data_IF_839064727007
#
_entry.id   IF_839064727007
#
_cell.length_a   1.000
_cell.length_b   1.000
_cell.length_c   1.000
_cell.angle_alpha   90.00
_cell.angle_beta   90.00
_cell.angle_gamma   90.00
#
_symmetry.space_group_name_H-M   'P 1'
#
loop_
_entity.id
_entity.type
_entity.pdbx_description
1 polymer ?
#
# COMPACT_ATOMS: atom_id res chain seq x y z
N UNK A 1 15.55 40.81 -43.16
CA UNK A 1 14.86 39.51 -42.59
C UNK A 1 15.45 38.83 -41.89
N UNK A 2 17.20 38.58 -41.57
CA UNK A 2 17.96 37.62 -40.91
C UNK A 2 17.20 37.55 -39.53
N UNK A 3 16.79 39.25 -38.72
CA UNK A 3 16.41 39.70 -37.16
C UNK A 3 15.10 38.74 -37.05
N UNK A 4 14.23 38.58 -37.76
CA UNK A 4 13.01 38.25 -37.14
C UNK A 4 13.12 36.79 -37.60
N UNK A 5 13.60 36.17 -38.05
CA UNK A 5 13.47 34.67 -38.32
C UNK A 5 14.56 34.10 -36.88
N UNK A 6 15.90 34.75 -36.43
CA UNK A 6 16.40 34.10 -35.41
C UNK A 6 15.56 34.54 -34.32
N UNK A 7 14.94 35.50 -34.41
CA UNK A 7 13.99 35.98 -32.83
C UNK A 7 12.97 35.04 -32.79
N UNK A 8 12.49 34.02 -33.90
CA UNK A 8 11.47 33.52 -34.01
C UNK A 8 11.68 31.48 -33.97
N UNK A 9 13.26 31.63 -34.16
CA UNK A 9 13.59 30.05 -33.72
C UNK A 9 14.42 30.10 -31.94
N UNK A 10 14.61 31.27 -31.51
CA UNK A 10 15.60 31.98 -30.11
C UNK A 10 13.98 31.62 -29.42
N UNK A 11 12.73 31.70 -29.97
CA UNK A 11 11.61 31.66 -29.10
C UNK A 11 10.70 30.27 -28.80
N UNK A 12 11.08 29.53 -30.35
CA UNK A 12 10.62 28.05 -30.21
C UNK A 12 11.76 27.39 -29.37
N UNK A 13 12.83 27.53 -29.29
CA UNK A 13 14.00 26.65 -28.66
C UNK A 13 13.54 27.13 -27.13
N UNK A 14 13.70 28.25 -26.90
CA UNK A 14 12.78 29.13 -25.40
C UNK A 14 11.73 28.01 -24.66
N UNK A 15 10.55 27.96 -25.98
CA UNK A 15 9.86 27.40 -25.34
C UNK A 15 9.84 25.75 -24.87
N UNK A 16 10.38 25.32 -25.90
CA UNK A 16 10.98 24.06 -25.61
C UNK A 16 11.72 23.47 -24.81
N UNK A 17 12.67 24.24 -24.15
CA UNK A 17 13.29 23.92 -23.26
C UNK A 17 12.86 24.38 -21.73
N UNK A 18 11.32 25.09 -21.66
CA UNK A 18 10.95 25.48 -20.55
C UNK A 18 9.86 24.51 -20.43
N UNK A 19 9.23 23.31 -21.57
CA UNK A 19 8.60 22.54 -22.02
C UNK A 19 9.17 20.98 -20.91
N UNK A 20 10.73 20.99 -21.61
CA UNK A 20 10.95 20.03 -21.40
C UNK A 20 11.63 20.20 -19.80
N UNK A 21 11.60 21.05 -19.13
CA UNK A 21 12.74 21.57 -17.97
C UNK A 21 10.90 21.20 -17.02
N UNK A 22 10.09 21.60 -17.32
CA UNK A 22 8.99 21.62 -16.62
C UNK A 22 8.26 20.12 -16.64
N UNK A 23 8.52 19.25 -17.62
CA UNK A 23 7.93 17.67 -17.52
C UNK A 23 9.18 16.67 -16.60
N UNK A 24 10.43 17.61 -16.78
CA UNK A 24 11.36 16.97 -15.91
C UNK A 24 10.91 17.24 -14.45
N UNK A 25 10.59 18.25 -14.17
CA UNK A 25 10.55 18.31 -12.17
C UNK A 25 9.05 17.67 -12.26
N UNK A 26 7.92 17.80 -12.86
CA UNK A 26 6.79 17.04 -12.98
C UNK A 26 7.27 15.28 -12.32
N UNK A 27 8.00 15.38 -13.43
CA UNK A 27 8.33 13.38 -13.40
C UNK A 27 9.21 13.51 -12.37
N UNK A 28 9.99 14.41 -11.52
CA UNK A 28 11.21 14.14 -10.78
C UNK A 28 10.13 14.15 -9.48
N UNK A 29 8.98 14.96 -9.38
CA UNK A 29 7.89 14.95 -8.19
C UNK A 29 7.48 14.36 -7.77
N UNK A 30 6.81 13.67 -8.86
CA UNK A 30 5.88 12.08 -8.81
C UNK A 30 6.80 11.10 -8.35
N UNK A 31 7.78 11.40 -8.80
CA UNK A 31 8.80 10.42 -8.54
C UNK A 31 9.24 10.11 -6.92
N UNK A 32 9.32 11.59 -6.61
CA UNK A 32 9.59 11.40 -4.33
C UNK A 32 8.17 11.07 -3.93
N UNK A 33 7.10 11.30 -4.69
CA UNK A 33 5.56 11.13 -4.13
C UNK A 33 5.38 9.41 -3.83
N UNK A 34 5.87 9.03 -5.07
CA UNK A 34 5.50 7.53 -5.46
C UNK A 34 6.77 6.42 -4.49
N UNK A 35 7.96 7.27 -4.14
CA UNK A 35 8.43 6.05 -3.61
C UNK A 35 7.87 6.41 -2.16
N UNK A 36 7.73 7.52 -1.44
CA UNK A 36 7.17 7.91 -0.19
C UNK A 36 5.77 6.77 0.49
N UNK A 37 5.09 6.66 -0.75
CA UNK A 37 4.05 5.88 -1.12
C UNK A 37 4.53 4.49 -0.34
N UNK A 38 5.72 4.14 -1.44
CA UNK A 38 5.92 2.39 -1.25
C UNK A 38 7.15 2.28 -0.37
N UNK A 39 7.40 3.02 0.59
CA UNK A 39 8.19 2.65 1.46
C UNK A 39 7.20 2.91 2.80
N UNK A 40 6.26 3.84 2.87
CA UNK A 40 4.74 3.49 4.08
C UNK A 40 4.45 2.28 3.49
N UNK A 41 4.14 1.53 2.74
CA UNK A 41 3.23 0.47 2.12
C UNK A 41 4.16 -0.51 2.59
N UNK A 42 5.65 -0.72 2.17
CA UNK A 42 6.41 -1.59 2.64
C UNK A 42 6.53 -2.17 3.77
N UNK A 43 7.07 -0.95 4.79
CA UNK A 43 7.24 -1.13 6.05
C UNK A 43 5.97 -1.70 7.00
N UNK A 44 4.51 -1.16 6.50
CA UNK A 44 3.34 -1.56 6.77
C UNK A 44 2.84 -3.34 6.40
N UNK A 45 3.27 -3.31 5.70
CA UNK A 45 3.55 -4.96 5.07
C UNK A 45 4.19 -5.75 6.21
N UNK A 46 5.75 -5.07 6.37
CA UNK A 46 6.51 -5.97 7.14
C UNK A 46 6.05 -6.51 8.32
N UNK A 47 5.40 -4.91 8.78
CA UNK A 47 4.74 -5.10 10.52
C UNK A 47 3.48 -6.10 10.27
N UNK A 48 2.73 -6.09 9.47
CA UNK A 48 1.63 -7.15 8.85
C UNK A 48 2.12 -8.48 8.95
N UNK A 49 3.02 -8.59 8.10
CA UNK A 49 3.78 -9.73 7.91
C UNK A 49 4.52 -10.45 9.37
N UNK A 50 5.17 -9.55 10.19
CA UNK A 50 5.66 -9.89 11.49
C UNK A 50 4.76 -10.44 12.46
N UNK A 51 3.40 -9.84 12.07
CA UNK A 51 2.15 -9.94 13.21
C UNK A 51 1.44 -11.48 13.07
N UNK A 52 1.91 -12.05 11.52
CA UNK A 52 1.41 -13.25 11.10
C UNK A 52 2.40 -14.11 11.67
N UNK A 53 3.16 -14.40 11.95
CA UNK A 53 4.36 -15.62 12.34
C UNK A 53 4.02 -15.97 13.28
N UNK A 54 3.63 -15.57 14.46
CA UNK A 54 3.38 -15.81 15.96
C UNK A 54 1.56 -16.44 15.67
N UNK A 55 0.82 -15.91 15.00
CA UNK A 55 -0.35 -16.82 14.51
C UNK A 55 -0.20 -18.08 14.06
N UNK A 56 0.66 -18.08 13.02
CA UNK A 56 0.97 -19.57 12.26
C UNK A 56 1.19 -20.81 12.97
N UNK A 57 2.06 -19.62 14.42
CA UNK A 57 2.63 -20.70 15.55
C UNK A 57 1.68 -21.38 16.24
N UNK A 58 0.87 -20.86 16.78
CA UNK A 58 -0.43 -21.15 17.68
C UNK A 58 -0.70 -22.18 17.03
N UNK A 59 -1.17 -22.55 16.14
CA UNK A 59 -1.75 -23.65 15.72
C UNK A 59 -0.59 -24.81 15.58
N UNK A 60 0.92 -24.80 15.84
CA UNK A 60 1.39 -25.68 15.74
C UNK A 60 2.40 -26.03 16.87
N UNK A 61 2.31 -25.13 17.51
CA UNK A 61 2.76 -25.24 19.15
C UNK A 61 1.64 -25.13 20.38
N UNK A 62 0.64 -25.90 20.51
CA UNK A 62 -0.42 -25.86 21.32
C UNK A 62 -0.04 -25.33 22.91
N UNK A 63 0.98 -26.29 23.14
CA UNK A 63 1.75 -26.19 24.50
C UNK A 63 2.14 -24.76 24.66
N UNK A 64 2.44 -23.89 23.87
CA UNK A 64 3.18 -22.26 24.23
C UNK A 64 1.72 -21.47 23.59
N UNK A 65 0.18 -22.05 23.05
CA UNK A 65 -0.69 -21.02 23.02
C UNK A 65 -0.50 -19.52 23.55
N UNK A 66 -0.96 -19.66 24.44
CA UNK A 66 -0.84 -18.51 25.26
C UNK A 66 0.31 -16.98 25.17
N UNK A 67 1.61 -17.74 24.89
CA UNK A 67 2.63 -16.95 24.66
C UNK A 67 2.90 -16.73 23.42
N UNK A 68 1.93 -17.11 22.62
CA UNK A 68 2.25 -16.82 21.29
C UNK A 68 1.10 -16.28 20.86
N UNK A 69 0.03 -16.31 21.48
CA UNK A 69 -1.27 -15.74 20.82
C UNK A 69 -0.77 -13.82 21.93
N UNK A 70 -0.22 -13.55 22.80
CA UNK A 70 -0.12 -12.55 23.02
C UNK A 70 1.29 -11.90 22.43
N UNK A 71 2.23 -12.88 22.18
CA UNK A 71 3.15 -12.01 20.96
C UNK A 71 2.22 -11.49 19.79
N UNK A 72 1.76 -12.58 19.17
CA UNK A 72 0.53 -11.85 18.30
C UNK A 72 -0.05 -10.64 18.40
N UNK A 73 -0.58 -10.48 19.64
CA UNK A 73 -0.99 -9.11 19.86
C UNK A 73 0.10 -7.63 20.21
N UNK A 74 0.99 -8.38 21.06
CA UNK A 74 2.25 -6.79 21.35
C UNK A 74 2.43 -6.49 19.76
N UNK A 75 2.58 -7.05 18.61
CA UNK A 75 3.17 -7.31 17.34
C UNK A 75 1.84 -6.46 16.46
N UNK A 76 0.75 -7.09 16.45
CA UNK A 76 -0.44 -6.05 16.28
C UNK A 76 -0.62 -4.90 16.39
N UNK A 77 -0.65 -4.48 18.32
CA UNK A 77 -0.47 -2.88 18.70
C UNK A 77 1.04 -2.06 18.26
N UNK A 78 1.94 -2.57 18.05
CA UNK A 78 3.12 -2.65 17.22
C UNK A 78 2.74 -1.96 16.13
N UNK A 79 2.18 -2.55 15.20
CA UNK A 79 1.55 -2.79 13.40
C UNK A 79 0.65 -1.03 13.52
N UNK A 80 -0.71 -1.17 14.69
CA UNK A 80 -1.60 -0.37 14.77
C UNK A 80 -0.73 0.87 14.97
N UNK A 81 0.38 1.18 15.82
CA UNK A 81 1.03 2.60 15.86
C UNK A 81 2.04 3.56 14.04
N UNK A 82 1.69 2.18 12.88
CA UNK A 82 1.84 2.47 12.20
C UNK A 82 0.54 2.49 11.42
N UNK A 83 -0.15 3.42 11.58
CA UNK A 83 -1.73 3.11 11.44
C UNK A 83 -1.68 2.96 9.94
N UNK A 84 -2.80 2.50 9.51
CA UNK A 84 -3.60 2.55 8.00
C UNK A 84 -3.96 4.05 7.77
N UNK A 85 -4.14 4.93 8.78
CA UNK A 85 -4.40 6.33 8.33
C UNK A 85 -3.01 6.90 7.80
N UNK A 86 -1.62 6.34 8.11
CA UNK A 86 -0.49 6.86 7.16
C UNK A 86 -0.43 6.42 5.81
N UNK A 87 -0.72 5.29 5.86
CA UNK A 87 -1.15 4.55 4.31
C UNK A 87 -2.45 5.35 3.51
N UNK A 88 -3.35 5.63 4.25
CA UNK A 88 -4.21 6.36 3.67
C UNK A 88 -4.15 7.99 3.51
N UNK A 89 -3.26 8.38 4.09
CA UNK A 89 -2.49 9.82 4.33
C UNK A 89 -2.08 10.00 3.23
N UNK A 90 -0.53 8.45 2.97
CA UNK A 90 0.12 8.54 1.82
C UNK A 90 -0.60 8.55 0.25
N UNK A 91 -1.66 7.47 0.41
CA UNK A 91 -2.72 7.58 -0.56
C UNK A 91 -3.29 8.79 -1.04
N UNK A 92 -3.96 9.64 -0.34
CA UNK A 92 -4.46 11.08 -0.30
C UNK A 92 -3.45 11.58 -0.70
N UNK A 93 -2.12 11.81 -0.52
CA UNK A 93 -1.01 12.66 -0.98
C UNK A 93 -0.52 11.89 -2.58
N UNK A 94 -0.40 11.07 -2.81
CA UNK A 94 -0.51 10.02 -4.28
C UNK A 94 -1.60 10.39 -5.12
N UNK A 95 -2.43 10.81 -4.78
CA UNK A 95 -3.59 11.13 -5.67
C UNK A 95 -3.89 12.35 -6.36
N UNK A 96 -2.81 13.32 -5.76
CA UNK A 96 -2.64 14.89 -5.91
C UNK A 96 -1.76 14.91 -7.37
N UNK A 97 -0.50 13.80 -7.27
CA UNK A 97 0.31 13.81 -8.61
C UNK A 97 0.38 12.65 -9.26
N UNK A 98 -0.11 11.83 -9.05
CA UNK A 98 -0.55 10.58 -9.61
C UNK A 98 -1.21 10.82 -11.26
N UNK A 99 -0.70 9.62 -12.10
CA UNK A 99 -1.72 9.42 -13.35
C UNK A 99 -2.41 8.07 -12.84
N UNK A 100 -3.58 8.46 -13.67
CA UNK A 100 -4.18 7.58 -12.99
C UNK A 100 -4.34 6.12 -13.34
N UNK A 101 -3.49 5.36 -14.08
CA UNK A 101 -3.25 4.01 -13.58
C UNK A 101 -2.15 3.54 -12.50
N UNK A 102 -1.85 4.78 -11.43
CA UNK A 102 -1.03 4.64 -10.49
C UNK A 102 -1.94 4.56 -9.73
N UNK A 103 -2.90 5.82 -9.43
CA UNK A 103 -3.71 6.21 -8.49
C UNK A 103 -4.60 5.11 -8.23
N UNK A 104 -5.32 3.78 -9.24
CA UNK A 104 -6.15 2.95 -9.22
C UNK A 104 -5.03 2.09 -8.27
N UNK A 105 -3.67 1.48 -9.14
CA UNK A 105 -2.70 0.35 -8.58
C UNK A 105 -2.22 1.02 -6.38
N UNK A 106 -2.78 2.28 -6.47
CA UNK A 106 -2.56 2.69 -4.91
C UNK A 106 -3.74 2.09 -4.51
N UNK A 107 -5.21 2.40 -5.02
CA UNK A 107 -6.46 2.48 -4.04
C UNK A 107 -6.68 0.36 -3.93
N UNK A 108 -5.83 -0.03 -4.68
CA UNK A 108 -6.10 -1.74 -5.04
C UNK A 108 -5.14 -1.89 -3.88
N UNK A 109 -3.73 -1.58 -3.39
CA UNK A 109 -2.92 -1.77 -2.95
C UNK A 109 -3.49 -1.43 -1.32
N UNK A 110 -4.07 -0.06 -1.17
CA UNK A 110 -4.57 0.20 -0.08
C UNK A 110 -5.79 -0.82 0.79
N UNK A 111 -6.44 -1.24 -0.22
CA UNK A 111 -7.41 -1.79 0.35
C UNK A 111 -7.15 -3.42 1.07
N UNK A 112 -6.09 -3.90 0.00
CA UNK A 112 -5.56 -5.34 0.45
C UNK A 112 -4.84 -5.28 1.53
N UNK A 113 -3.97 -3.88 1.92
CA UNK A 113 -3.29 -3.46 3.10
C UNK A 113 -4.82 -3.63 4.14
N UNK A 114 -6.09 -2.84 3.86
CA UNK A 114 -6.72 -2.74 4.95
C UNK A 114 -7.29 -4.11 4.92
N UNK A 115 -7.78 -4.56 4.36
CA UNK A 115 -8.23 -6.62 3.74
C UNK A 115 -7.17 -7.58 5.25
N UNK A 116 -6.28 -7.33 5.07
CA UNK A 116 -5.47 -8.25 5.70
C UNK A 116 -5.19 -7.83 6.74
N UNK A 117 -4.79 -6.21 7.16
CA UNK A 117 -5.32 -5.44 8.65
C UNK A 117 -6.25 -6.31 9.68
N UNK A 118 -7.53 -5.90 9.28
CA UNK A 118 -8.38 -6.22 9.84
C UNK A 118 -8.86 -8.04 9.77
N UNK A 119 -8.29 -8.82 8.87
CA UNK A 119 -8.32 -10.14 9.09
C UNK A 119 -7.52 -10.61 9.92
N UNK A 120 -6.15 -9.97 10.05
CA UNK A 120 -5.42 -10.46 11.19
C UNK A 120 -5.89 -9.79 12.75
N UNK A 121 -6.46 -8.49 12.90
CA UNK A 121 -6.96 -8.41 13.89
C UNK A 121 -8.22 -8.88 14.54
N UNK A 122 -9.31 -9.89 13.78
CA UNK A 122 -10.19 -10.57 13.83
C UNK A 122 -9.31 -11.83 14.24
N UNK A 123 -8.33 -12.38 13.65
CA UNK A 123 -7.89 -13.74 14.11
C UNK A 123 -6.85 -13.84 15.70
N UNK A 124 -6.33 -12.48 15.56
CA UNK A 124 -5.88 -12.62 17.18
C UNK A 124 -7.36 -11.88 18.07
N UNK A 125 -7.97 -11.58 17.94
CA UNK A 125 -9.02 -11.08 18.79
C UNK A 125 -10.18 -12.29 19.24
N UNK A 126 -10.50 -13.07 18.39
CA UNK A 126 -11.00 -14.66 18.15
C UNK A 126 -10.00 -15.53 19.20
N UNK A 127 -8.81 -15.49 18.88
CA UNK A 127 -7.25 -16.13 20.26
C UNK A 127 -7.85 -15.78 21.24
N UNK A 128 -7.48 -14.28 21.57
CA UNK A 128 -7.86 -13.67 23.21
C UNK A 128 -9.15 -13.94 23.66
N UNK A 129 -10.17 -13.58 23.07
CA UNK A 129 -11.68 -13.97 23.53
C UNK A 129 -12.24 -12.39 23.88
N UNK A 130 -11.44 -11.45 23.16
CA UNK A 130 -11.66 -10.13 23.67
C UNK A 130 -11.50 -9.54 22.04
N UNK A 131 -12.27 -8.57 22.33
CA UNK A 131 -12.20 -7.22 20.84
C UNK A 131 -10.82 -6.30 21.12
N UNK A 132 -10.19 -6.32 19.95
CA UNK A 132 -9.00 -5.67 19.72
C UNK A 132 -9.45 -4.28 19.36
N UNK A 133 -8.83 -2.97 19.26
CA UNK A 133 -8.60 -2.47 18.39
C UNK A 133 -8.26 -2.63 17.20
N UNK A 134 -8.88 -2.21 16.11
CA UNK A 134 -8.61 -2.46 14.70
C UNK A 134 -8.27 -1.30 13.89
N UNK A 135 -7.83 0.03 14.90
CA UNK A 135 -7.91 1.77 14.27
C UNK A 135 -9.11 1.82 13.89
N UNK A 136 -9.23 3.13 13.31
CA UNK A 136 -10.67 3.98 13.05
C UNK A 136 -11.86 3.17 12.10
N UNK A 137 -11.32 1.94 11.83
CA UNK A 137 -12.57 1.34 11.11
C UNK A 137 -13.14 -0.15 11.79
N UNK A 138 -14.23 0.35 12.53
CA UNK A 138 -15.10 -0.72 13.22
C UNK A 138 -16.28 -1.42 12.18
N UNK A 139 -16.94 -2.20 13.08
CA UNK A 139 -16.97 -3.72 12.76
C UNK A 139 -17.54 -3.87 10.77
N UNK A 140 -17.13 -5.05 10.42
CA UNK A 140 -17.06 -5.63 8.71
C UNK A 140 -17.84 -4.74 8.18
N UNK A 141 -17.30 -3.59 7.61
CA UNK A 141 -18.54 -2.85 6.98
C UNK A 141 -19.36 -4.01 5.71
N UNK A 142 -20.50 -3.54 5.49
CA UNK A 142 -21.06 -4.59 4.19
C UNK A 142 -20.28 -4.94 3.46
N UNK A 143 -19.56 -3.52 2.86
CA UNK A 143 -18.67 -3.79 1.48
C UNK A 143 -17.23 -4.55 1.80
N UNK A 144 -17.16 -4.86 3.06
CA UNK A 144 -15.76 -5.39 3.71
C UNK A 144 -15.91 -6.87 3.21
N UNK A 145 -17.22 -7.64 3.54
CA UNK A 145 -17.52 -9.10 3.49
C UNK A 145 -17.79 -9.34 2.32
N UNK A 146 -18.62 -8.25 1.25
CA UNK A 146 -18.59 -8.11 -0.16
C UNK A 146 -17.18 -8.15 -1.10
N UNK A 147 -15.91 -7.80 -0.36
CA UNK A 147 -14.80 -7.63 -1.08
C UNK A 147 -14.00 -9.07 -0.79
N UNK A 148 -13.94 -9.18 0.33
CA UNK A 148 -13.75 -10.73 0.88
C UNK A 148 -14.18 -11.88 -0.15
N UNK A 149 -15.65 -11.75 -0.43
CA UNK A 149 -16.69 -12.94 -1.23
C UNK A 149 -15.91 -12.52 -2.49
N UNK A 150 -15.97 -11.49 -2.96
CA UNK A 150 -15.86 -11.22 -4.42
C UNK A 150 -13.64 -11.38 -4.83
N UNK A 151 -12.85 -11.45 -4.08
CA UNK A 151 -11.95 -12.12 -4.05
C UNK A 151 -11.54 -13.37 -4.03
N UNK A 152 -12.82 -14.37 -3.34
CA UNK A 152 -12.75 -15.53 -3.00
C UNK A 152 -12.77 -16.18 -1.88
N UNK A 153 -12.98 -14.92 -0.79
CA UNK A 153 -12.21 -15.12 0.81
C UNK A 153 -13.25 -15.69 1.77
N UNK A 154 -13.10 -16.49 2.31
CA UNK A 154 -14.15 -16.74 3.68
C UNK A 154 -14.34 -15.69 4.23
N UNK A 155 -15.92 -14.93 4.56
CA UNK A 155 -15.24 -13.58 5.42
C UNK A 155 -15.75 -14.07 6.37
N UNK A 156 -15.83 -15.32 6.87
CA UNK A 156 -15.59 -15.24 8.78
C UNK A 156 -14.57 -16.23 9.05
N UNK A 157 -13.03 -16.67 8.01
CA UNK A 157 -12.20 -17.46 8.75
C UNK A 157 -11.62 -17.07 7.60
N UNK A 158 -11.18 -15.67 6.90
CA UNK A 158 -9.72 -15.77 5.53
C UNK A 158 -8.82 -15.71 5.86
N UNK A 159 -8.39 -16.80 4.55
CA UNK A 159 -6.93 -17.46 4.64
C UNK A 159 -6.02 -16.13 4.90
N UNK A 160 -5.15 -15.76 5.40
CA UNK A 160 -4.64 -14.88 6.23
C UNK A 160 -2.96 -15.09 5.28
N UNK A 161 -2.30 -16.29 5.14
CA UNK A 161 -1.19 -16.70 3.94
C UNK A 161 -1.39 -16.22 2.94
N UNK A 162 -2.50 -16.65 2.06
CA UNK A 162 -3.20 -16.14 0.66
C UNK A 162 -3.91 -14.32 0.94
N UNK A 163 -3.68 -14.24 1.57
CA UNK A 163 -4.12 -12.51 1.67
C UNK A 163 -2.79 -12.27 1.75
N UNK A 164 -2.11 -11.97 2.39
CA UNK A 164 -0.41 -11.96 2.47
C UNK A 164 -0.02 -11.70 0.82
N UNK A 165 -0.03 -12.92 0.35
CA UNK A 165 0.40 -13.42 -0.97
C UNK A 165 -0.38 -11.65 -1.92
N UNK A 166 -1.44 -11.84 -1.75
CA UNK A 166 -2.38 -10.89 -2.66
C UNK A 166 -1.91 -9.46 -2.41
N UNK A 167 -1.73 -9.36 -0.93
CA UNK A 167 -1.29 -7.87 -0.65
C UNK A 167 0.06 -7.51 -1.28
N UNK A 168 1.22 -8.24 -1.19
CA UNK A 168 2.32 -8.32 -2.06
C UNK A 168 2.33 -8.22 -3.36
N UNK A 169 0.97 -8.82 -4.30
CA UNK A 169 1.54 -9.07 -5.40
C UNK A 169 0.51 -7.47 -5.76
N UNK A 170 -0.35 -7.04 -5.36
CA UNK A 170 -0.77 -5.57 -5.72
C UNK A 170 0.18 -4.64 -5.15
N UNK A 171 1.35 -4.89 -4.38
CA UNK A 171 2.49 -4.10 -4.28
C UNK A 171 3.31 -4.69 -5.52
N UNK A 172 3.57 -5.30 -6.03
CA UNK A 172 4.63 -5.40 -6.89
C UNK A 172 3.84 -4.80 -8.08
N UNK A 173 2.12 -4.71 -8.13
CA UNK A 173 2.00 -4.08 -9.81
C UNK A 173 1.61 -2.68 -9.04
N UNK A 174 1.88 -2.28 -8.10
CA UNK A 174 1.81 -0.34 -7.64
C UNK A 174 3.41 -0.06 -8.54
N UNK A 175 4.54 -1.17 -8.25
CA UNK A 175 5.47 -0.83 -8.48
C UNK A 175 6.43 -0.39 -9.66
N UNK A 176 5.40 -2.08 -10.08
CA UNK A 176 5.74 -2.07 -11.68
C UNK A 176 4.76 -0.96 -12.64
N UNK A 177 3.72 -0.08 -12.19
CA UNK A 177 2.69 0.70 -12.72
C UNK A 177 3.55 2.50 -12.83
N UNK A 178 3.90 2.44 -11.32
CA UNK A 178 4.95 3.67 -10.97
C UNK A 178 5.67 3.58 -11.72
N UNK A 179 6.49 2.47 -12.31
CA UNK A 179 7.90 2.43 -12.92
C UNK A 179 7.39 2.56 -13.96
N UNK A 180 6.24 2.65 -14.54
CA UNK A 180 6.12 2.34 -16.20
C UNK A 180 5.29 3.86 -16.41
N UNK A 181 5.04 4.37 -15.62
CA UNK A 181 4.59 5.96 -15.57
C UNK A 181 5.91 6.72 -15.73
N UNK A 182 6.91 6.25 -14.65
CA UNK A 182 8.36 7.44 -14.61
C UNK A 182 9.10 7.33 -15.61
N UNK A 183 8.70 5.67 -16.36
CA UNK A 183 9.52 5.46 -17.72
C UNK A 183 10.78 4.70 -17.39
N UNK A 184 10.66 4.12 -16.22
CA UNK A 184 12.05 3.51 -15.07
C UNK A 184 11.77 1.88 -15.38
N UNK A 185 10.80 1.48 -16.67
CA UNK A 185 10.92 -0.33 -16.40
C UNK A 185 12.18 -0.82 -16.43
N UNK A 186 12.55 -1.61 -15.20
CA UNK A 186 14.06 -2.39 -15.23
C UNK A 186 15.14 -1.60 -13.95
N UNK A 187 14.66 -0.35 -13.06
CA UNK A 187 15.19 0.18 -11.72
C UNK A 187 14.64 0.28 -10.59
N UNK A 188 13.24 -0.30 -10.27
CA UNK A 188 12.30 -0.58 -9.38
C UNK A 188 11.94 -1.51 -9.20
N UNK A 189 12.20 -2.59 -9.87
CA UNK A 189 11.84 -4.22 -9.55
C UNK A 189 13.23 -5.00 -8.97
#
# INVERSE_FOLDING_TARGET
>A
MTGAIAALLSRSTARYQVRTETLRALRESRRATYASYAETIDHYLDKLSDTLIPLGRVKRFPEQRGIWIEKAHTRWNEALKYRQNEVDTQRVLLQLDATRPVAEASLEMATWCALLSRATGRAIAELKGQDLDTGPLSPPSPQYVQLLLTEGFDPEKPDLDQMQSRARDAYSDFLSTAAADLGENGVLA
#
